data_IF_162436342434
#
_entry.id   IF_162436342434
#
_cell.length_a   1.000
_cell.length_b   1.000
_cell.length_c   1.000
_cell.angle_alpha   90.00
_cell.angle_beta   90.00
_cell.angle_gamma   90.00
#
_symmetry.space_group_name_H-M   'P 1'
#
loop_
_entity.id
_entity.type
_entity.pdbx_description
1 polymer ?
#
# COMPACT_ATOMS: atom_id res chain seq x y z
N UNK A 1 -0.04 34.13 45.41
CA UNK A 1 0.27 33.73 44.78
C UNK A 1 0.94 33.64 43.45
N UNK A 2 2.02 34.51 43.17
CA UNK A 2 2.68 34.80 41.72
C UNK A 2 3.49 33.64 41.48
N UNK A 3 2.37 33.28 40.12
CA UNK A 3 2.53 32.26 38.89
C UNK A 3 3.55 32.63 38.05
N UNK A 4 4.58 32.39 37.99
CA UNK A 4 5.58 31.97 36.78
C UNK A 4 6.01 31.60 35.87
N UNK A 5 5.73 31.93 34.68
CA UNK A 5 5.07 31.46 33.01
C UNK A 5 6.61 31.79 32.36
N UNK A 6 6.59 30.69 31.94
CA UNK A 6 8.13 30.43 31.23
C UNK A 6 7.92 30.62 29.81
N UNK A 7 7.48 31.75 29.35
CA UNK A 7 7.01 31.94 27.83
C UNK A 7 8.12 30.14 26.63
N UNK A 8 9.53 31.50 27.03
CA UNK A 8 9.96 30.14 26.15
C UNK A 8 10.00 28.44 25.85
N UNK A 9 9.71 28.43 27.41
CA UNK A 9 9.14 26.61 27.36
C UNK A 9 7.86 25.82 26.78
N UNK A 10 7.19 27.34 26.91
CA UNK A 10 5.81 27.05 26.55
C UNK A 10 6.44 26.98 24.57
N UNK A 11 6.98 27.84 24.26
CA UNK A 11 6.82 28.16 22.81
C UNK A 11 7.48 26.78 22.39
N UNK A 12 8.50 26.47 22.73
CA UNK A 12 9.06 24.92 22.39
C UNK A 12 8.11 24.08 22.64
N UNK A 13 8.05 23.62 23.61
CA UNK A 13 7.05 22.46 24.09
C UNK A 13 5.77 22.58 23.05
N UNK A 14 5.13 23.68 22.79
CA UNK A 14 4.20 23.34 21.94
C UNK A 14 4.28 23.30 20.44
N UNK A 15 5.41 23.97 20.30
CA UNK A 15 5.80 23.74 18.91
C UNK A 15 7.20 22.74 18.54
N UNK A 16 7.18 21.48 19.48
CA UNK A 16 7.42 20.27 19.20
C UNK A 16 6.26 19.49 18.92
N UNK A 17 5.04 19.72 20.25
CA UNK A 17 4.25 18.74 20.07
C UNK A 17 3.35 18.99 18.83
N UNK A 18 3.11 20.53 18.51
CA UNK A 18 2.13 20.44 16.93
C UNK A 18 3.13 20.08 15.65
N UNK A 19 4.41 19.91 15.65
CA UNK A 19 5.18 19.95 14.82
C UNK A 19 5.37 18.58 14.71
N UNK A 20 4.91 17.72 15.72
CA UNK A 20 4.95 15.71 15.92
C UNK A 20 3.48 16.00 15.10
N UNK A 21 2.49 16.29 15.90
CA UNK A 21 1.13 16.05 15.62
C UNK A 21 0.53 16.45 14.23
N UNK A 22 1.10 17.76 13.49
CA UNK A 22 1.20 18.08 12.31
C UNK A 22 2.12 17.42 10.95
N UNK A 23 3.07 16.36 11.78
CA UNK A 23 3.92 15.04 10.38
C UNK A 23 3.40 14.10 10.56
N UNK A 24 2.61 13.56 11.85
CA UNK A 24 1.35 11.99 11.33
C UNK A 24 0.48 12.76 11.24
N UNK A 25 -0.21 13.65 11.19
CA UNK A 25 -1.21 13.93 10.34
C UNK A 25 -1.12 14.08 8.95
N UNK A 26 0.39 14.96 8.65
CA UNK A 26 0.59 14.32 6.88
C UNK A 26 0.86 13.44 6.31
N UNK A 27 1.49 12.22 7.07
CA UNK A 27 1.35 10.97 6.72
C UNK A 27 -0.06 9.89 6.55
N UNK A 28 -1.04 10.49 7.95
CA UNK A 28 -2.47 9.53 8.00
C UNK A 28 -3.09 10.32 6.62
N UNK A 29 -3.16 11.96 6.32
CA UNK A 29 -3.49 11.82 5.10
C UNK A 29 -2.81 11.69 3.71
N UNK A 30 -1.58 11.52 4.09
CA UNK A 30 -0.58 11.06 2.45
C UNK A 30 -0.54 12.78 1.68
N UNK A 31 -0.87 13.86 2.38
CA UNK A 31 -0.66 15.05 1.98
C UNK A 31 0.92 15.21 0.86
N UNK A 32 1.86 15.09 1.49
CA UNK A 32 3.07 15.33 1.08
C UNK A 32 3.78 16.80 1.28
N UNK A 33 3.55 16.90 2.47
CA UNK A 33 3.69 18.46 3.09
C UNK A 33 5.33 18.41 3.15
N UNK A 34 5.90 19.42 3.03
CA UNK A 34 7.38 19.96 3.10
C UNK A 34 7.74 20.00 4.64
N UNK A 35 9.10 19.51 5.06
CA UNK A 35 8.79 19.97 6.52
C UNK A 35 9.17 21.19 7.05
N UNK A 36 9.33 22.14 6.55
CA UNK A 36 9.69 23.64 6.68
C UNK A 36 7.84 24.16 6.81
N UNK A 37 6.91 23.80 5.67
CA UNK A 37 5.60 23.99 6.02
C UNK A 37 4.97 23.65 7.14
N UNK A 38 5.36 21.85 7.68
CA UNK A 38 5.35 21.66 9.07
C UNK A 38 5.61 22.69 10.21
N UNK A 39 6.95 22.90 10.21
CA UNK A 39 7.46 23.77 10.90
C UNK A 39 6.93 25.29 11.03
N UNK A 40 6.18 25.66 10.11
CA UNK A 40 5.02 26.84 10.00
C UNK A 40 4.04 26.96 10.70
N UNK A 41 3.20 25.78 10.14
CA UNK A 41 2.06 25.28 11.25
C UNK A 41 2.40 25.27 12.47
N UNK A 42 3.13 24.53 12.96
CA UNK A 42 3.86 24.35 14.25
C UNK A 42 4.14 25.46 15.10
N UNK A 43 4.96 26.40 14.20
CA UNK A 43 4.98 27.87 14.76
C UNK A 43 3.46 28.66 15.04
N UNK A 44 2.76 28.45 14.28
CA UNK A 44 1.49 29.40 14.10
C UNK A 44 0.54 28.63 15.84
N UNK A 45 0.55 27.74 15.88
CA UNK A 45 -0.08 26.47 17.47
C UNK A 45 1.03 26.64 18.58
N UNK A 46 2.48 27.32 18.21
CA UNK A 46 2.92 27.21 19.34
C UNK A 46 3.33 29.01 19.53
N UNK A 47 2.80 29.70 18.79
CA UNK A 47 2.19 31.25 18.85
C UNK A 47 0.99 31.65 19.58
N UNK A 48 -0.14 30.52 19.55
CA UNK A 48 -1.47 30.60 19.95
C UNK A 48 -1.15 30.30 21.36
N UNK A 49 -0.39 29.06 21.61
CA UNK A 49 -0.22 28.85 23.17
C UNK A 49 0.42 30.05 24.07
N UNK A 50 1.24 30.68 23.67
CA UNK A 50 1.82 31.50 24.12
C UNK A 50 1.15 33.10 24.38
N UNK A 51 0.37 33.22 23.39
CA UNK A 51 -0.85 34.07 23.39
C UNK A 51 -2.04 33.75 24.68
N UNK A 52 -2.17 32.73 24.16
CA UNK A 52 -3.46 32.06 25.36
C UNK A 52 -2.65 32.05 26.75
N UNK A 53 -1.39 31.61 27.19
CA UNK A 53 -0.84 31.64 28.01
C UNK A 53 -1.10 33.17 29.12
N UNK A 54 -0.92 34.41 27.97
CA UNK A 54 0.02 35.48 28.12
C UNK A 54 -1.25 36.58 28.61
N UNK A 55 -2.46 35.89 28.04
CA UNK A 55 -4.14 36.20 28.58
C UNK A 55 -4.99 36.03 29.54
N UNK A 56 -4.34 36.03 31.05
CA UNK A 56 -5.33 35.20 31.85
C UNK A 56 -7.12 35.14 31.91
N UNK A 57 -6.90 36.48 31.15
CA UNK A 57 -8.90 37.00 31.65
C UNK A 57 -9.32 36.44 30.24
N UNK A 58 -8.93 36.10 29.34
CA UNK A 58 -9.42 35.86 27.71
C UNK A 58 -10.12 34.72 28.29
N UNK A 59 -11.74 35.29 27.78
CA UNK A 59 -12.92 34.39 27.93
C UNK A 59 -13.10 32.98 27.54
N UNK A 60 -13.22 32.18 28.10
CA UNK A 60 -13.35 30.94 27.74
C UNK A 60 -13.99 30.44 26.29
N UNK A 61 -14.71 30.63 25.63
CA UNK A 61 -15.62 29.95 24.43
C UNK A 61 -14.50 31.06 23.55
N UNK A 62 -13.78 32.21 23.57
CA UNK A 62 -13.00 32.64 23.01
C UNK A 62 -11.69 31.81 23.09
N UNK A 63 -11.05 31.35 24.26
CA UNK A 63 -9.79 30.53 23.89
C UNK A 63 -10.30 29.27 23.42
N UNK A 64 -11.77 28.25 23.70
CA UNK A 64 -12.25 27.42 23.07
C UNK A 64 -12.55 27.67 21.60
N UNK A 65 -12.82 28.50 20.97
CA UNK A 65 -12.84 28.65 19.57
C UNK A 65 -11.31 28.69 18.81
N UNK A 66 -10.45 29.96 19.61
CA UNK A 66 -8.94 29.75 19.04
C UNK A 66 -8.70 28.39 19.24
N UNK A 67 -8.78 27.66 20.29
CA UNK A 67 -7.90 26.55 20.18
C UNK A 67 -8.75 24.94 19.40
N UNK A 68 -9.55 24.63 19.24
CA UNK A 68 -10.43 24.05 18.87
C UNK A 68 -10.93 23.91 17.19
N UNK A 69 -10.94 25.49 16.82
CA UNK A 69 -11.19 25.41 15.59
C UNK A 69 -10.47 26.44 14.64
N UNK A 70 -10.29 28.07 15.13
CA UNK A 70 -8.81 28.93 14.13
C UNK A 70 -7.90 28.53 14.02
N UNK A 71 -6.86 27.91 15.06
CA UNK A 71 -5.48 27.52 15.27
C UNK A 71 -5.38 26.21 14.43
N UNK A 72 -6.31 25.66 14.83
CA UNK A 72 -6.18 24.01 14.05
C UNK A 72 -6.49 24.01 12.44
N UNK A 73 -7.46 24.81 12.33
CA UNK A 73 -7.47 25.48 10.78
C UNK A 73 -6.38 26.03 9.90
N UNK A 74 -5.73 26.84 10.73
CA UNK A 74 -5.22 27.74 10.46
C UNK A 74 -3.50 26.97 9.95
N UNK A 75 -3.21 26.37 11.09
CA UNK A 75 -1.63 25.30 11.10
C UNK A 75 -1.48 23.84 9.95
N UNK A 76 -2.83 24.04 9.64
CA UNK A 76 -3.88 22.78 8.63
C UNK A 76 -3.35 23.55 7.16
N UNK A 77 -3.94 24.91 7.24
CA UNK A 77 -4.29 25.74 6.24
C UNK A 77 -2.59 25.71 5.44
N UNK A 78 -1.54 26.42 6.27
CA UNK A 78 -0.33 26.48 6.29
C UNK A 78 0.16 25.46 5.74
N UNK A 79 0.25 24.24 6.49
CA UNK A 79 1.08 23.06 6.46
C UNK A 79 0.50 22.26 5.22
N UNK A 80 -0.61 22.08 4.71
CA UNK A 80 -0.97 21.26 3.68
C UNK A 80 -2.00 21.92 2.40
N UNK A 81 -1.96 23.15 2.30
CA UNK A 81 -2.83 23.87 1.66
C UNK A 81 -4.26 23.52 0.70
N UNK A 82 -5.00 22.62 1.78
CA UNK A 82 -6.25 22.04 1.35
C UNK A 82 -7.17 23.16 -0.06
N UNK A 83 -7.45 22.22 -0.81
CA UNK A 83 -8.14 22.85 -2.14
C UNK A 83 -9.09 23.19 -2.24
N UNK A 84 -10.21 22.85 -0.46
CA UNK A 84 -11.72 22.99 -0.53
C UNK A 84 -12.05 23.53 0.80
N UNK A 85 -13.18 23.97 1.36
CA UNK A 85 -13.49 23.95 2.92
C UNK A 85 -13.44 22.84 3.58
N UNK A 86 -14.29 21.65 2.65
CA UNK A 86 -14.16 20.20 3.42
C UNK A 86 -13.12 19.83 3.44
N UNK A 87 -12.11 19.62 2.91
CA UNK A 87 -10.47 19.28 3.22
C UNK A 87 -10.22 20.06 4.05
N UNK A 88 -9.93 21.29 4.10
CA UNK A 88 -9.65 21.73 5.49
C UNK A 88 -10.30 21.47 6.97
N UNK A 89 -11.55 21.36 6.91
CA UNK A 89 -12.22 20.90 8.24
C UNK A 89 -12.13 19.01 8.41
N UNK A 90 -11.83 19.07 7.52
CA UNK A 90 -11.43 17.16 7.95
C UNK A 90 -10.18 16.96 8.12
N UNK A 91 -9.23 17.77 7.63
CA UNK A 91 -7.34 17.64 8.12
C UNK A 91 -7.71 18.24 9.53
N UNK A 92 -8.28 19.66 9.64
CA UNK A 92 -8.45 20.76 11.27
C UNK A 92 -8.94 19.80 12.32
N UNK A 93 -10.27 18.19 11.94
CA UNK A 93 -10.56 17.63 13.03
C UNK A 93 -9.77 16.64 12.99
N UNK A 94 -9.27 16.03 11.36
CA UNK A 94 -8.49 14.70 12.08
C UNK A 94 -6.87 15.27 12.68
N UNK A 95 -6.50 16.92 12.86
CA UNK A 95 -5.59 17.39 13.38
C UNK A 95 -5.73 16.92 15.00
N UNK A 96 -7.17 17.60 15.44
CA UNK A 96 -7.81 17.69 16.76
C UNK A 96 -7.45 16.27 17.69
N UNK A 97 -8.21 15.30 16.85
CA UNK A 97 -8.46 13.94 16.61
C UNK A 97 -7.10 13.38 17.12
N UNK A 98 -6.28 13.40 16.86
CA UNK A 98 -4.85 12.71 16.82
C UNK A 98 -3.86 13.72 17.77
N UNK A 99 -4.56 14.81 18.65
CA UNK A 99 -4.22 15.07 19.72
C UNK A 99 -4.56 14.77 20.44
N UNK A 100 -5.98 14.45 20.39
CA UNK A 100 -6.54 13.84 21.61
C UNK A 100 -6.53 12.56 21.98
N UNK A 101 -6.08 11.84 21.19
CA UNK A 101 -5.80 10.70 20.94
C UNK A 101 -4.39 9.87 21.67
N UNK A 102 -3.13 11.50 21.44
CA UNK A 102 -1.77 11.52 22.14
C UNK A 102 -2.17 11.62 23.34
N UNK A 103 -2.86 12.40 23.66
CA UNK A 103 -3.18 12.91 25.15
C UNK A 103 -3.71 11.77 26.03
N UNK A 104 -4.79 10.92 25.32
CA UNK A 104 -5.67 10.14 26.00
C UNK A 104 -4.53 9.19 26.21
N UNK A 105 -3.35 8.49 25.18
CA UNK A 105 -2.63 7.72 25.64
C UNK A 105 -1.29 8.68 26.92
N UNK A 106 -0.70 9.60 26.48
CA UNK A 106 -0.37 10.03 27.57
C UNK A 106 -0.93 10.16 28.82
N UNK A 107 -1.85 9.89 29.31
CA UNK A 107 -3.17 10.02 30.49
C UNK A 107 -3.29 8.51 31.04
N UNK A 108 -3.15 7.67 29.88
CA UNK A 108 -3.20 6.43 30.32
C UNK A 108 -2.08 5.86 30.83
N UNK A 109 -1.02 6.31 30.03
CA UNK A 109 0.53 5.50 30.38
C UNK A 109 0.55 6.30 31.93
N UNK A 110 -0.02 7.62 32.44
CA UNK A 110 0.58 8.12 33.22
C UNK A 110 -0.27 7.53 34.71
N UNK A 111 -1.50 7.57 34.36
CA UNK A 111 -2.33 6.18 35.04
C UNK A 111 -2.15 5.03 35.55
N UNK A 112 -1.60 3.92 34.36
CA UNK A 112 -1.27 2.59 34.69
C UNK A 112 0.27 2.32 34.31
N UNK A 113 1.44 3.33 34.61
CA UNK A 113 2.62 3.41 34.67
C UNK A 113 2.69 4.08 35.96
N UNK A 114 3.92 3.25 36.73
CA UNK A 114 4.79 4.02 37.39
C UNK A 114 5.28 5.98 37.08
N UNK A 115 5.19 5.72 36.09
CA UNK A 115 5.38 7.13 35.39
C UNK A 115 4.93 8.45 36.29
N UNK A 116 3.20 8.52 36.55
CA UNK A 116 3.09 9.57 37.05
C UNK A 116 3.72 9.38 38.72
N UNK A 117 4.03 8.64 39.34
CA UNK A 117 4.87 8.40 40.30
C UNK A 117 6.67 9.00 40.59
N UNK A 118 6.73 8.90 39.15
CA UNK A 118 8.57 9.66 38.73
C UNK A 118 7.74 10.84 38.69
N UNK A 119 6.90 11.39 37.55
CA UNK A 119 6.11 12.76 37.96
C UNK A 119 6.19 13.76 38.88
N UNK A 120 5.40 12.90 39.30
CA UNK A 120 5.12 13.67 41.11
C UNK A 120 6.20 13.87 42.15
N UNK A 121 7.29 13.14 42.06
CA UNK A 121 8.59 12.89 42.31
C UNK A 121 9.42 14.47 41.88
N UNK A 122 8.96 14.35 40.28
CA UNK A 122 9.19 15.59 39.61
C UNK A 122 8.86 17.04 39.91
N UNK A 123 7.53 17.08 40.54
CA UNK A 123 6.34 18.19 40.57
C UNK A 123 7.44 18.38 42.17
N UNK A 124 7.27 18.02 42.96
CA UNK A 124 7.72 18.29 44.38
C UNK A 124 9.32 18.46 44.74
N UNK A 125 10.16 18.62 43.57
CA UNK A 125 11.51 20.08 43.56
C UNK A 125 12.24 19.43 44.31
N UNK A 126 12.51 18.20 44.08
CA UNK A 126 13.70 18.27 44.30
C UNK A 126 14.86 18.25 43.07
N UNK A 127 16.09 19.18 43.80
CA UNK A 127 16.75 20.02 42.19
C UNK A 127 18.07 18.73 41.27
N UNK A 128 17.01 18.23 40.74
CA UNK A 128 17.59 16.91 39.56
C UNK A 128 17.38 17.37 37.99
N UNK A 129 17.90 18.25 38.25
CA UNK A 129 17.39 19.04 36.30
C UNK A 129 18.03 18.62 35.15
N UNK A 130 18.93 17.29 35.67
CA UNK A 130 18.96 16.64 34.87
C UNK A 130 18.01 15.49 34.48
N UNK A 131 17.52 14.96 35.01
CA UNK A 131 16.44 14.42 35.48
C UNK A 131 15.14 14.50 34.29
N UNK A 132 14.78 15.98 34.64
CA UNK A 132 13.21 16.92 33.52
C UNK A 132 14.16 16.79 32.77
N UNK A 133 15.21 16.74 32.03
CA UNK A 133 15.32 16.88 30.42
C UNK A 133 15.38 15.10 29.92
N UNK A 134 15.99 14.39 30.63
CA UNK A 134 15.77 12.95 30.09
C UNK A 134 14.98 12.44 30.35
N UNK A 135 13.65 12.59 31.06
CA UNK A 135 12.08 12.36 31.07
C UNK A 135 11.77 13.30 29.62
N UNK A 136 11.91 14.28 29.28
CA UNK A 136 11.65 14.91 28.08
C UNK A 136 11.89 13.81 27.03
N UNK A 137 13.43 14.04 26.96
CA UNK A 137 13.96 13.11 26.19
C UNK A 137 13.62 11.35 25.83
N UNK A 138 12.82 10.84 26.57
CA UNK A 138 12.15 9.84 26.45
C UNK A 138 11.01 9.59 26.13
N UNK A 139 10.19 10.90 26.72
CA UNK A 139 9.16 10.99 25.59
C UNK A 139 9.10 11.52 24.03
N UNK A 140 10.03 12.07 23.90
CA UNK A 140 11.09 12.30 22.45
C UNK A 140 10.80 11.22 21.61
N UNK A 141 12.04 10.59 22.01
CA UNK A 141 12.55 9.25 21.72
C UNK A 141 11.32 8.21 21.61
N UNK A 142 10.44 7.93 22.76
CA UNK A 142 9.58 7.05 22.83
C UNK A 142 8.53 7.21 21.99
N UNK A 143 8.36 8.53 21.62
CA UNK A 143 7.22 9.10 20.16
C UNK A 143 7.57 9.12 19.05
N UNK A 144 9.52 9.24 18.65
CA UNK A 144 9.73 8.88 17.16
C UNK A 144 9.90 7.87 17.10
N UNK A 145 10.30 6.58 18.12
CA UNK A 145 10.22 5.85 17.90
C UNK A 145 8.91 4.66 17.94
N UNK A 146 8.05 5.44 18.59
CA UNK A 146 6.76 4.85 18.71
C UNK A 146 5.93 5.26 16.82
N UNK A 147 6.34 6.41 16.76
CA UNK A 147 5.53 6.96 15.69
C UNK A 147 6.43 6.42 14.59
N UNK A 148 7.76 5.83 14.02
CA UNK A 148 8.36 4.83 13.17
C UNK A 148 7.97 3.77 13.38
N UNK A 149 7.37 3.14 14.02
CA UNK A 149 7.15 1.34 14.31
C UNK A 149 5.78 1.55 13.95
N UNK A 150 5.00 2.69 14.00
CA UNK A 150 3.37 2.81 13.96
C UNK A 150 3.30 2.92 12.27
N UNK A 151 4.28 3.82 11.62
CA UNK A 151 4.54 4.32 10.17
C UNK A 151 5.13 3.99 9.17
N UNK A 152 5.59 2.45 9.65
CA UNK A 152 6.39 1.56 8.88
C UNK A 152 6.12 0.12 8.67
N UNK A 153 5.90 -0.46 9.47
CA UNK A 153 5.18 -1.54 9.89
C UNK A 153 3.62 -1.93 10.07
N UNK A 154 3.28 -0.82 11.27
CA UNK A 154 1.83 -0.54 11.03
C UNK A 154 0.93 0.06 10.22
N UNK A 155 1.81 0.88 9.28
CA UNK A 155 1.16 1.70 7.98
C UNK A 155 1.11 0.39 7.00
N UNK A 156 2.24 -0.29 7.19
CA UNK A 156 2.34 -1.40 5.64
C UNK A 156 1.53 -2.83 6.54
N UNK A 157 1.21 -2.94 7.31
CA UNK A 157 0.31 -4.20 7.81
C UNK A 157 -1.11 -3.71 7.56
N UNK A 158 -1.06 -2.30 7.72
CA UNK A 158 -2.13 -1.62 7.75
C UNK A 158 -2.94 -1.49 6.19
N UNK A 159 -1.94 -1.61 5.07
CA UNK A 159 -2.14 -1.55 4.12
C UNK A 159 -2.27 -3.22 3.60
N UNK A 160 -1.57 -4.17 4.05
CA UNK A 160 -1.58 -5.20 3.69
C UNK A 160 -3.25 -5.70 4.31
N UNK A 161 -3.68 -5.21 5.57
CA UNK A 161 -4.97 -5.07 5.97
C UNK A 161 -6.08 -4.38 5.36
N UNK A 162 -5.69 -3.01 5.06
CA UNK A 162 -6.28 -2.44 3.92
C UNK A 162 -6.93 -3.08 2.29
N UNK A 163 -5.63 -3.17 1.39
CA UNK A 163 -5.41 -4.66 0.45
C UNK A 163 -6.86 -5.45 0.66
N UNK A 164 -8.44 -5.10 0.93
CA UNK A 164 -9.00 -6.09 0.91
C UNK A 164 -9.52 -5.93 -0.48
N UNK A 165 -10.11 -7.64 -0.88
CA UNK A 165 -10.25 -7.91 -1.91
C UNK A 165 -11.10 -6.46 -3.20
N UNK A 166 -10.03 -6.20 -4.07
CA UNK A 166 -10.26 -5.07 -5.05
C UNK A 166 -11.08 -5.47 -5.83
N UNK A 167 -12.65 -5.24 -5.87
CA UNK A 167 -13.54 -5.20 -7.08
C UNK A 167 -12.88 -4.57 -7.98
N UNK A 168 -12.20 -4.98 -9.56
CA UNK A 168 -12.16 -4.17 -10.82
C UNK A 168 -13.27 -4.22 -12.12
N UNK A 169 -13.17 -3.67 -12.54
CA UNK A 169 -13.78 -3.89 -14.13
C UNK A 169 -12.17 -4.31 -14.91
N UNK A 170 -12.74 -5.45 -15.78
CA UNK A 170 -11.92 -5.98 -16.49
C UNK A 170 -12.48 -6.01 -18.17
N UNK A 171 -11.87 -5.87 -19.16
CA UNK A 171 -11.98 -6.10 -20.31
C UNK A 171 -10.96 -7.16 -20.60
N UNK A 172 -11.49 -7.95 -21.48
CA UNK A 172 -10.85 -9.59 -21.98
C UNK A 172 -11.23 -9.50 -23.30
N UNK A 173 -10.31 -9.52 -24.10
CA UNK A 173 -10.11 -9.81 -25.69
C UNK A 173 -9.71 -10.72 -26.34
N UNK A 174 -10.46 -11.52 -27.54
CA UNK A 174 -10.32 -12.41 -28.23
C UNK A 174 -10.62 -12.32 -29.27
N UNK A 175 -9.41 -12.52 -30.57
CA UNK A 175 -10.22 -12.66 -31.93
C UNK A 175 -10.79 -11.58 -32.18
N UNK A 176 -10.86 -10.15 -31.82
CA UNK A 176 -11.31 -9.09 -32.15
C UNK A 176 -12.49 -9.32 -31.44
N UNK A 177 -12.96 -10.35 -30.58
CA UNK A 177 -14.41 -10.11 -29.09
C UNK A 177 -13.77 -9.89 -27.95
N UNK A 178 -15.05 -8.67 -27.67
CA UNK A 178 -14.81 -8.59 -26.17
C UNK A 178 -15.65 -8.74 -25.41
N UNK A 179 -15.31 -8.83 -23.73
CA UNK A 179 -16.11 -9.25 -22.60
C UNK A 179 -15.82 -8.72 -21.30
N UNK A 180 -16.72 -7.57 -20.63
CA UNK A 180 -16.56 -7.18 -19.70
C UNK A 180 -17.16 -7.41 -18.70
N UNK A 181 -16.22 -7.90 -17.65
CA UNK A 181 -16.60 -8.48 -16.41
C UNK A 181 -15.58 -8.21 -15.10
N UNK A 182 -16.71 -8.25 -13.70
CA UNK A 182 -15.91 -7.90 -12.76
C UNK A 182 -14.95 -8.89 -12.61
N UNK A 183 -13.75 -8.46 -11.98
CA UNK A 183 -12.72 -9.76 -11.71
C UNK A 183 -12.34 -8.91 -10.09
N UNK A 184 -12.36 -10.14 -9.56
CA UNK A 184 -11.33 -9.60 -8.19
C UNK A 184 -9.51 -10.00 -8.37
N UNK A 185 -9.24 -8.98 -7.76
CA UNK A 185 -7.65 -9.23 -7.15
C UNK A 185 -7.29 -10.12 -5.83
N UNK A 186 -6.72 -11.27 -6.47
CA UNK A 186 -6.79 -12.45 -5.57
C UNK A 186 -5.16 -12.33 -5.24
N UNK A 187 -4.59 -12.24 -4.05
CA UNK A 187 -3.57 -12.24 -3.21
C UNK A 187 -3.32 -14.07 -3.17
N UNK A 188 -4.10 -14.45 -2.81
CA UNK A 188 -3.69 -15.97 -3.30
C UNK A 188 -3.40 -16.78 -4.37
N UNK A 189 -3.90 -16.32 -5.28
CA UNK A 189 -3.46 -16.75 -6.51
C UNK A 189 -2.06 -16.81 -7.10
N UNK A 190 -1.23 -17.85 -7.06
CA UNK A 190 -0.10 -18.12 -7.05
C UNK A 190 0.19 -18.97 -8.29
N UNK A 191 -1.01 -19.28 -9.11
CA UNK A 191 -1.16 -20.22 -10.73
C UNK A 191 -0.19 -19.82 -11.19
N UNK A 192 1.01 -20.67 -12.09
CA UNK A 192 1.87 -20.28 -12.49
C UNK A 192 1.84 -21.07 -14.17
N UNK A 193 2.06 -20.64 -15.67
CA UNK A 193 2.34 -21.05 -16.35
C UNK A 193 3.92 -22.33 -16.23
N UNK A 194 4.11 -23.26 -16.22
CA UNK A 194 5.17 -24.71 -15.47
C UNK A 194 6.34 -24.22 -16.77
N UNK A 195 5.81 -23.55 -17.61
CA UNK A 195 6.98 -23.76 -19.16
C UNK A 195 7.24 -22.36 -19.17
N UNK A 196 6.78 -21.11 -19.44
CA UNK A 196 7.30 -20.09 -19.33
C UNK A 196 7.39 -19.20 -17.73
N UNK A 197 6.38 -19.53 -17.15
CA UNK A 197 6.82 -18.76 -15.48
C UNK A 197 5.78 -17.51 -15.44
N UNK A 198 5.07 -17.67 -16.24
CA UNK A 198 3.70 -16.60 -16.76
C UNK A 198 3.27 -16.54 -15.85
N UNK A 199 2.37 -15.62 -14.69
CA UNK A 199 1.33 -15.53 -14.19
C UNK A 199 0.20 -16.01 -14.74
N UNK A 200 -1.06 -16.65 -14.62
CA UNK A 200 -2.37 -17.22 -15.01
C UNK A 200 -3.76 -16.54 -14.21
N UNK A 201 -3.84 -15.71 -14.81
CA UNK A 201 -5.67 -15.22 -14.28
C UNK A 201 -6.74 -16.57 -14.26
N UNK A 202 -7.80 -16.40 -13.43
CA UNK A 202 -8.57 -17.76 -13.71
C UNK A 202 -10.26 -16.80 -13.32
N UNK A 203 -10.76 -17.20 -15.22
CA UNK A 203 -11.92 -16.95 -15.54
C UNK A 203 -13.14 -18.17 -15.19
N UNK A 204 -14.15 -17.74 -14.92
CA UNK A 204 -15.19 -18.77 -15.28
C UNK A 204 -15.89 -19.44 -16.28
N UNK A 205 -16.30 -20.35 -16.85
CA UNK A 205 -16.56 -21.07 -17.76
C UNK A 205 -17.39 -20.25 -19.07
N UNK A 206 -18.18 -19.69 -18.15
CA UNK A 206 -19.31 -18.86 -18.82
C UNK A 206 -18.81 -17.42 -20.00
N UNK A 207 -18.01 -17.19 -19.23
CA UNK A 207 -17.09 -15.64 -19.58
C UNK A 207 -16.33 -16.13 -20.59
N UNK A 208 -15.86 -17.36 -20.47
CA UNK A 208 -14.89 -17.63 -21.76
C UNK A 208 -15.00 -18.53 -22.94
N UNK A 209 -16.55 -18.96 -22.49
CA UNK A 209 -17.17 -19.62 -23.74
C UNK A 209 -18.21 -18.33 -24.53
N UNK A 210 -18.71 -17.18 -23.70
CA UNK A 210 -18.89 -16.37 -24.42
C UNK A 210 -17.85 -15.16 -25.40
N UNK A 211 -16.78 -15.82 -24.76
CA UNK A 211 -15.65 -14.93 -25.67
C UNK A 211 -15.08 -15.67 -26.49
N UNK A 212 -14.35 -17.10 -26.19
CA UNK A 212 -13.77 -17.86 -27.27
C UNK A 212 -15.07 -18.71 -27.36
N UNK A 213 -15.67 -18.97 -28.19
CA UNK A 213 -16.66 -19.97 -29.21
C UNK A 213 -15.27 -21.43 -29.71
N UNK A 214 -14.23 -20.88 -30.51
CA UNK A 214 -13.69 -21.72 -30.51
C UNK A 214 -12.38 -21.82 -30.11
N UNK A 215 -11.55 -23.07 -29.29
CA UNK A 215 -10.35 -22.95 -28.80
C UNK A 215 -9.24 -23.40 -29.27
N UNK A 216 -8.36 -22.93 -29.80
CA UNK A 216 -6.86 -23.29 -30.79
C UNK A 216 -5.65 -22.68 -29.80
N UNK A 217 -4.78 -23.85 -29.11
CA UNK A 217 -3.60 -23.66 -28.25
C UNK A 217 -4.29 -23.82 -26.93
N UNK A 218 -4.79 -24.85 -26.18
CA UNK A 218 -4.88 -24.83 -24.62
C UNK A 218 -3.28 -25.18 -24.14
N UNK A 219 -2.80 -24.42 -22.87
CA UNK A 219 -2.21 -24.78 -22.05
C UNK A 219 -2.90 -25.69 -20.60
N UNK A 220 -2.23 -26.40 -20.34
CA UNK A 220 -2.64 -27.36 -19.31
C UNK A 220 -1.98 -26.65 -18.24
N UNK A 221 -2.53 -26.28 -17.20
CA UNK A 221 -1.71 -25.43 -16.15
C UNK A 221 -2.37 -26.38 -14.80
N UNK A 222 -1.25 -27.00 -13.87
CA UNK A 222 -1.22 -27.62 -12.89
C UNK A 222 -1.62 -26.50 -11.89
N UNK A 223 -2.66 -26.64 -10.60
CA UNK A 223 -3.17 -26.32 -9.85
C UNK A 223 -3.13 -27.12 -8.55
N UNK A 224 -3.14 -26.51 -7.06
CA UNK A 224 -3.13 -27.26 -5.70
C UNK A 224 -4.69 -26.08 -5.42
N UNK A 225 -5.85 -26.38 -4.68
CA UNK A 225 -6.63 -25.47 -3.52
C UNK A 225 -6.93 -26.34 -2.88
N UNK A 226 -7.68 -25.27 -1.47
CA UNK A 226 -8.11 -26.35 -0.26
C UNK A 226 -9.29 -27.46 -0.86
N UNK A 227 -8.99 -28.77 -0.60
CA UNK A 227 -9.89 -29.85 -0.86
C UNK A 227 -9.63 -30.36 -2.11
N UNK A 228 -7.98 -30.18 -2.79
CA UNK A 228 -7.58 -30.37 -4.17
C UNK A 228 -6.66 -30.85 -4.39
N UNK A 229 -6.27 -32.51 -3.83
CA UNK A 229 -4.87 -32.85 -4.00
C UNK A 229 -3.86 -32.43 -5.07
N UNK A 230 -5.00 -32.84 -6.10
CA UNK A 230 -3.66 -31.83 -7.77
C UNK A 230 -4.93 -31.81 -8.63
N UNK A 231 -4.60 -30.66 -9.30
CA UNK A 231 -5.79 -30.60 -10.19
C UNK A 231 -4.93 -29.56 -11.92
N UNK A 232 -5.53 -29.82 -12.66
CA UNK A 232 -5.28 -29.51 -14.23
C UNK A 232 -6.51 -28.56 -14.29
N UNK A 233 -5.89 -27.19 -14.63
CA UNK A 233 -6.38 -26.27 -15.29
C UNK A 233 -6.45 -26.05 -16.89
N UNK A 234 -7.38 -26.26 -17.79
CA UNK A 234 -7.10 -25.62 -19.21
C UNK A 234 -7.21 -24.04 -19.19
N UNK A 235 -6.10 -23.17 -19.81
CA UNK A 235 -6.04 -21.97 -20.02
C UNK A 235 -5.62 -21.57 -21.82
N UNK A 236 -5.82 -20.62 -21.83
CA UNK A 236 -5.85 -20.06 -22.95
C UNK A 236 -4.92 -18.45 -22.98
N UNK A 237 -4.39 -18.51 -24.30
CA UNK A 237 -3.98 -17.14 -24.31
C UNK A 237 -4.76 -15.98 -24.99
N UNK A 238 -4.82 -14.93 -24.45
CA UNK A 238 -5.96 -14.01 -25.01
C UNK A 238 -4.92 -13.10 -25.72
N UNK A 239 -5.59 -12.01 -26.54
CA UNK A 239 -4.74 -11.21 -27.12
C UNK A 239 -4.72 -10.17 -26.17
N UNK A 240 -5.62 -9.24 -25.38
CA UNK A 240 -5.28 -8.40 -24.83
C UNK A 240 -5.99 -8.53 -23.52
N UNK A 241 -5.90 -7.77 -22.43
CA UNK A 241 -6.63 -7.35 -21.01
C UNK A 241 -6.39 -6.41 -20.49
N UNK A 242 -7.58 -5.37 -20.65
CA UNK A 242 -7.61 -4.46 -19.29
C UNK A 242 -8.48 -4.16 -18.55
N UNK A 243 -7.54 -3.33 -17.30
CA UNK A 243 -7.69 -3.60 -15.99
C UNK A 243 -8.32 -2.05 -15.29
N UNK A 244 -9.09 -2.00 -15.24
CA UNK A 244 -9.45 -0.50 -14.33
C UNK A 244 -9.40 -0.68 -13.18
N UNK A 245 -8.83 0.13 -12.13
CA UNK A 245 -8.51 -0.07 -10.91
C UNK A 245 -8.02 1.23 -10.58
N UNK A 246 -8.98 2.02 -9.21
CA UNK A 246 -8.69 3.30 -8.69
C UNK A 246 -8.08 3.94 -9.69
N UNK A 247 -9.30 4.39 -10.06
CA UNK A 247 -9.48 5.63 -11.77
C UNK A 247 -7.83 5.29 -12.50
N UNK A 248 -7.33 4.01 -12.32
CA UNK A 248 -5.83 3.84 -13.44
C UNK A 248 -5.84 2.93 -14.51
N UNK A 249 -6.33 3.05 -15.39
CA UNK A 249 -6.05 1.74 -16.92
C UNK A 249 -4.69 0.57 -16.69
N UNK A 250 -4.61 -0.25 -16.75
CA UNK A 250 -3.94 -1.16 -16.93
C UNK A 250 -4.13 -2.46 -18.37
N UNK A 251 -2.93 -2.05 -19.16
CA UNK A 251 -3.37 -3.03 -20.27
C UNK A 251 -2.43 -3.68 -20.98
N UNK A 252 -2.43 -5.10 -20.59
CA UNK A 252 -1.79 -6.59 -20.67
C UNK A 252 -1.88 -6.90 -22.71
N UNK A 253 -0.96 -7.15 -22.92
CA UNK A 253 -0.91 -8.04 -24.04
C UNK A 253 -0.64 -9.53 -24.02
N UNK A 254 -1.11 -10.31 -24.36
CA UNK A 254 -1.35 -11.73 -24.34
C UNK A 254 -1.21 -12.62 -23.27
N UNK A 255 -1.91 -11.94 -22.14
CA UNK A 255 -2.13 -12.31 -21.07
C UNK A 255 -2.83 -14.20 -21.06
N UNK A 256 -2.65 -15.07 -19.79
CA UNK A 256 -2.95 -16.13 -19.94
C UNK A 256 -3.88 -16.49 -18.88
N UNK A 257 -4.97 -16.87 -19.41
CA UNK A 257 -6.31 -16.73 -18.09
C UNK A 257 -6.69 -18.68 -18.51
N UNK A 258 -6.99 -19.12 -17.17
CA UNK A 258 -7.32 -20.39 -17.17
C UNK A 258 -8.79 -20.07 -16.84
N UNK A 259 -9.11 -21.41 -17.39
CA UNK A 259 -10.65 -21.96 -17.06
C UNK A 259 -11.20 -22.60 -16.12
N UNK A 260 -11.93 -22.39 -15.15
CA UNK A 260 -12.62 -22.97 -14.08
C UNK A 260 -14.20 -23.14 -14.57
N UNK A 261 -14.19 -24.39 -14.61
CA UNK A 261 -15.95 -24.93 -14.96
C UNK A 261 -16.57 -24.72 -13.62
N UNK A 262 -16.27 -24.58 -12.48
CA UNK A 262 -17.25 -24.19 -11.28
C UNK A 262 -16.99 -22.88 -11.43
N UNK A 263 -18.51 -21.74 -10.91
CA UNK A 263 -18.78 -20.27 -10.58
C UNK A 263 -17.51 -20.31 -9.42
N UNK A 264 -16.66 -19.20 -9.83
CA UNK A 264 -15.86 -18.50 -8.55
C UNK A 264 -16.22 -18.13 -7.57
N UNK A 265 -17.60 -18.00 -7.56
CA UNK A 265 -18.41 -17.07 -6.77
C UNK A 265 -19.55 -17.52 -6.63
N UNK A 266 -20.09 -18.18 -5.38
CA UNK A 266 -21.60 -18.55 -5.34
C UNK A 266 -22.44 -17.48 -5.29
N UNK A 267 -22.48 -16.31 -4.54
CA UNK A 267 -22.99 -14.83 -5.01
C UNK A 267 -23.02 -14.04 -6.42
N UNK A 268 -22.33 -14.56 -7.49
CA UNK A 268 -21.67 -14.02 -8.65
C UNK A 268 -21.28 -12.53 -8.43
N UNK A 269 -20.48 -12.21 -7.33
CA UNK A 269 -19.99 -10.85 -7.43
C UNK A 269 -18.78 -10.86 -8.05
N UNK A 270 -18.17 -11.90 -8.78
CA UNK A 270 -16.80 -11.47 -9.60
C UNK A 270 -16.70 -13.06 -10.56
N UNK A 271 -16.47 -12.92 -11.53
CA UNK A 271 -15.97 -14.20 -12.53
C UNK A 271 -14.89 -14.20 -12.94
N UNK A 272 -13.41 -13.71 -12.27
CA UNK A 272 -12.65 -13.55 -13.29
C UNK A 272 -11.67 -13.09 -11.63
N UNK A 273 -10.09 -14.07 -11.56
CA UNK A 273 -9.60 -14.03 -10.55
C UNK A 273 -8.26 -13.06 -11.10
N UNK A 274 -7.53 -12.18 -10.69
CA UNK A 274 -6.53 -11.54 -11.20
C UNK A 274 -5.37 -11.44 -10.05
N UNK A 275 -4.28 -12.02 -11.32
CA UNK A 275 -2.89 -12.75 -10.26
C UNK A 275 -2.08 -11.59 -9.68
N UNK A 276 -1.77 -11.04 -8.58
CA UNK A 276 -1.25 -9.87 -8.08
C UNK A 276 -0.13 -9.56 -8.89
N UNK A 277 1.39 -10.76 -9.03
CA UNK A 277 2.55 -10.29 -10.05
C UNK A 277 2.55 -9.57 -11.03
N UNK A 278 1.44 -9.92 -11.57
CA UNK A 278 1.87 -8.97 -13.12
C UNK A 278 1.61 -7.81 -12.96
N UNK A 279 1.17 -7.10 -12.15
CA UNK A 279 1.52 -5.38 -12.02
C UNK A 279 2.93 -4.86 -11.20
N UNK A 280 3.31 -5.71 -10.89
CA UNK A 280 4.94 -5.66 -10.03
C UNK A 280 6.10 -5.89 -11.37
N UNK A 281 6.17 -6.51 -11.96
CA UNK A 281 6.87 -6.79 -13.27
C UNK A 281 6.88 -5.73 -14.32
N UNK A 282 5.98 -4.27 -14.04
CA UNK A 282 5.99 -3.70 -15.12
C UNK A 282 6.23 -2.46 -13.96
N UNK A 283 6.82 -2.55 -12.65
CA UNK A 283 6.87 -1.16 -11.90
C UNK A 283 8.57 -1.05 -12.18
N UNK A 284 9.35 -1.62 -13.10
CA UNK A 284 10.33 -1.00 -13.18
C UNK A 284 10.41 -0.05 -14.95
N UNK A 285 10.76 1.45 -14.70
CA UNK A 285 10.84 1.86 -15.70
C UNK A 285 11.49 1.14 -16.82
N UNK A 286 10.91 0.81 -18.32
CA UNK A 286 11.49 0.57 -19.23
C UNK A 286 11.89 1.88 -19.79
N UNK A 287 13.23 1.92 -19.74
CA UNK A 287 14.09 2.94 -20.44
C UNK A 287 13.58 3.23 -21.89
N UNK A 288 12.94 3.95 -22.18
CA UNK A 288 12.58 4.27 -23.52
C UNK A 288 14.24 4.09 -24.42
N UNK A 289 13.26 2.95 -25.62
CA UNK A 289 14.20 2.44 -26.61
C UNK A 289 14.41 3.28 -26.97
N UNK A 290 15.61 4.27 -27.30
CA UNK A 290 15.96 5.14 -28.34
C UNK A 290 16.28 4.24 -29.67
N UNK A 291 15.76 4.49 -30.95
CA UNK A 291 16.01 4.31 -32.15
C UNK A 291 16.92 4.81 -32.57
N UNK A 292 18.42 4.26 -32.33
CA UNK A 292 18.82 4.36 -33.00
C UNK A 292 19.01 3.92 -34.24
N UNK A 293 18.82 4.32 -35.57
CA UNK A 293 18.83 4.82 -37.16
C UNK A 293 20.41 4.75 -37.16
N UNK A 294 20.88 3.19 -37.52
CA UNK A 294 22.61 3.36 -38.13
C UNK A 294 22.60 1.81 -37.22
N UNK A 295 22.31 0.62 -38.03
CA UNK A 295 22.75 -0.32 -38.17
C UNK A 295 22.51 -1.05 -39.29
N UNK A 296 23.27 -1.34 -40.07
CA UNK A 296 22.90 -2.38 -41.96
C UNK A 296 22.30 -3.38 -41.40
N UNK A 297 21.27 -3.56 -42.30
CA UNK A 297 19.92 -4.76 -42.83
C UNK A 297 21.20 -6.05 -43.17
N UNK A 298 21.38 -7.03 -42.26
CA UNK A 298 22.24 -8.30 -42.48
C UNK A 298 20.72 -9.05 -43.61
N UNK A 299 21.30 -9.45 -44.25
CA UNK A 299 20.11 -10.40 -45.18
C UNK A 299 20.22 -11.79 -44.56
N UNK A 300 18.86 -12.13 -44.15
CA UNK A 300 18.45 -13.49 -43.53
C UNK A 300 18.61 -14.85 -44.93
N UNK A 301 19.79 -14.53 -45.95
CA UNK A 301 20.09 -15.68 -46.65
C UNK A 301 21.34 -16.25 -47.13
N UNK A 302 21.30 -16.59 -45.29
CA UNK A 302 23.16 -17.55 -45.15
C UNK A 302 23.03 -18.31 -44.11
N UNK A 303 21.63 -19.21 -43.67
CA UNK A 303 22.00 -20.18 -42.77
C UNK A 303 22.35 -21.33 -43.90
N UNK A 304 23.26 -21.65 -44.25
CA UNK A 304 24.12 -22.87 -44.62
C UNK A 304 23.35 -24.04 -43.56
N UNK A 305 22.45 -24.80 -43.63
CA UNK A 305 22.38 -26.28 -42.71
C UNK A 305 23.33 -27.20 -43.81
N UNK A 306 23.87 -27.51 -42.79
CA UNK A 306 24.52 -28.56 -42.89
C UNK A 306 23.62 -29.75 -42.25
N UNK A 307 23.78 -31.11 -42.90
CA UNK A 307 22.54 -31.73 -42.58
C UNK A 307 23.36 -32.67 -41.80
N UNK A 308 22.47 -33.12 -40.27
CA UNK A 308 22.86 -33.94 -39.16
C UNK A 308 23.29 -35.62 -40.10
N UNK A 309 24.77 -35.89 -39.27
CA UNK A 309 25.32 -37.84 -40.01
C UNK A 309 24.96 -38.25 -38.92
N UNK A 310 24.22 -39.26 -39.53
CA UNK A 310 23.51 -40.37 -38.76
C UNK A 310 24.77 -41.72 -38.93
N UNK A 311 25.35 -41.75 -37.44
CA UNK A 311 26.35 -42.99 -37.50
C UNK A 311 26.36 -43.39 -36.17
N UNK A 312 25.85 -44.10 -35.23
CA UNK A 312 26.29 -45.34 -34.91
C UNK A 312 25.50 -45.83 -34.22
N UNK A 313 24.99 -47.73 -34.22
CA UNK A 313 25.02 -48.14 -33.58
C UNK A 313 25.28 -48.62 -32.59
N UNK A 314 24.49 -48.74 -31.36
CA UNK A 314 24.98 -49.32 -30.12
C UNK A 314 23.66 -50.19 -30.11
N UNK A 315 24.37 -51.69 -30.41
CA UNK A 315 23.52 -52.66 -30.51
C UNK A 315 22.45 -52.75 -28.71
N UNK A 316 21.05 -52.89 -28.60
CA UNK A 316 20.62 -53.71 -27.43
C UNK A 316 20.42 -55.07 -28.04
N UNK A 317 20.90 -55.92 -26.42
CA UNK A 317 20.42 -57.17 -26.53
C UNK A 317 19.83 -57.81 -26.12
N UNK A 318 18.96 -58.96 -27.53
CA UNK A 318 17.82 -60.03 -27.66
C UNK A 318 17.99 -60.39 -26.26
N UNK A 319 16.64 -60.63 -25.40
CA UNK A 319 16.51 -61.58 -24.18
C UNK A 319 14.94 -61.86 -24.79
N UNK A 320 14.46 -63.18 -25.56
CA UNK A 320 13.16 -63.45 -26.07
C UNK A 320 12.94 -64.61 -25.00
N UNK A 321 11.34 -63.92 -24.69
CA UNK A 321 10.55 -65.69 -24.20
C UNK A 321 10.85 -66.07 -22.97
N UNK A 322 10.02 -66.04 -21.91
CA UNK A 322 9.65 -67.20 -21.25
C UNK A 322 7.83 -66.26 -21.33
N UNK A 323 6.67 -67.27 -21.33
CA UNK A 323 5.12 -67.11 -20.82
C UNK A 323 4.73 -67.23 -19.47
N UNK A 324 3.47 -67.45 -19.33
CA UNK A 324 2.43 -67.09 -18.41
C UNK A 324 2.53 -68.64 -17.85
N UNK A 325 2.48 -68.63 -16.03
CA UNK A 325 1.66 -69.23 -15.34
C UNK A 325 1.62 -68.31 -14.01
#
# INVERSE_FOLDING_TARGET
>A
MTYEVYIDVILIVNGVMDGILLAILNRILGAGAKAGRIFLGAAAGAMWACAAALVPAMPLWLRFLGSCLAVPALMVWIAFRPRGVKQLVQAAAGLDLTAAAAGGVTEALYEHTRAGFYLELLLRGERAAGLRLLCWLLILTGGMAGAWGLLGNGAEMMRKRFRKRTYCQVVLCFQGKEVRVRGLLDTGNCLRDPVSGSPVHVASAQVMLDLCPRIRGVIFVPYRAVGTESGILPAIRLDWMKVEMDHREYSFSHPLVAVSREPLCAAGDYDLLLQQEQWERRAKPRRPLSWHTGGKIHDDQSINTQPFSIKNHAQLPDCASAGPE
#
